data_IF_019939452682
#
_entry.id   IF_019939452682
#
_cell.length_a   1.000
_cell.length_b   1.000
_cell.length_c   1.000
_cell.angle_alpha   90.00
_cell.angle_beta   90.00
_cell.angle_gamma   90.00
#
_symmetry.space_group_name_H-M   'P 1'
#
loop_
_entity.id
_entity.type
_entity.pdbx_description
1 polymer ?
#
# COMPACT_ATOMS: atom_id res chain seq x y z
N UNK A 1 -20.28 14.22 13.35
CA UNK A 1 -20.91 13.08 13.26
C UNK A 1 -20.15 11.56 13.47
N UNK A 2 -21.09 10.73 14.49
CA UNK A 2 -20.16 9.71 14.56
C UNK A 2 -19.91 8.86 13.71
N UNK A 3 -18.98 7.99 13.29
CA UNK A 3 -18.54 7.11 12.16
C UNK A 3 -19.67 5.90 12.50
N UNK A 4 -20.23 5.65 10.99
CA UNK A 4 -21.13 4.37 11.32
C UNK A 4 -20.33 2.91 11.34
N UNK A 5 -20.81 1.98 12.39
CA UNK A 5 -20.23 0.99 12.66
C UNK A 5 -19.92 0.23 12.01
N UNK A 6 -20.13 0.48 11.08
CA UNK A 6 -19.22 -0.50 9.38
C UNK A 6 -18.33 0.32 9.17
N UNK A 7 -17.66 1.50 9.62
CA UNK A 7 -16.32 1.81 9.51
C UNK A 7 -15.17 1.37 9.98
N UNK A 8 -14.66 1.47 9.96
CA UNK A 8 -13.32 0.71 10.96
C UNK A 8 -12.62 2.08 10.92
N UNK A 9 -11.75 2.86 11.79
CA UNK A 9 -10.78 3.99 12.21
C UNK A 9 -9.55 3.17 11.78
N UNK A 10 -8.50 3.91 11.21
CA UNK A 10 -7.46 3.74 11.29
C UNK A 10 -6.52 4.24 12.52
N UNK A 11 -5.19 4.01 12.81
CA UNK A 11 -4.29 4.38 13.99
C UNK A 11 -4.10 5.75 13.35
N UNK A 12 -4.29 6.59 12.52
CA UNK A 12 -4.06 8.33 12.01
C UNK A 12 -5.27 8.76 11.98
N UNK A 13 -6.51 7.86 12.12
CA UNK A 13 -7.68 8.64 12.33
C UNK A 13 -7.64 10.34 12.60
N UNK A 14 -7.31 9.96 13.47
CA UNK A 14 -7.62 11.80 14.81
C UNK A 14 -6.14 12.63 14.53
N UNK A 15 -5.16 12.20 13.64
CA UNK A 15 -3.89 13.01 13.33
C UNK A 15 -4.59 13.79 11.91
N UNK A 16 -5.20 12.98 11.18
CA UNK A 16 -5.79 12.97 9.82
C UNK A 16 -6.99 14.24 9.76
N UNK A 17 -7.88 14.38 10.61
CA UNK A 17 -9.14 14.96 10.96
C UNK A 17 -8.26 16.09 11.91
N UNK A 18 -7.17 16.33 13.09
CA UNK A 18 -6.62 17.53 13.35
C UNK A 18 -5.87 18.24 12.27
N UNK A 19 -5.54 17.52 11.33
CA UNK A 19 -5.12 18.21 10.26
C UNK A 19 -5.63 18.80 8.93
N UNK A 20 -7.42 18.64 9.31
CA UNK A 20 -8.07 19.45 9.00
C UNK A 20 -8.89 19.08 7.58
N UNK A 21 -9.19 17.79 7.27
CA UNK A 21 -9.48 16.84 6.36
C UNK A 21 -10.59 17.38 5.54
N UNK A 22 -10.70 17.51 4.95
CA UNK A 22 -12.46 18.04 3.69
C UNK A 22 -12.98 17.64 2.84
N UNK A 23 -12.67 15.71 2.98
CA UNK A 23 -13.57 14.74 2.05
C UNK A 23 -12.47 13.48 2.31
N UNK A 24 -13.74 12.64 2.45
CA UNK A 24 -13.49 10.80 2.05
C UNK A 24 -13.90 10.04 1.72
N UNK A 25 -13.44 9.12 1.16
CA UNK A 25 -13.81 7.95 0.29
C UNK A 25 -14.06 6.82 1.59
N UNK A 26 -14.71 6.00 0.73
CA UNK A 26 -15.02 4.24 1.96
C UNK A 26 -13.87 3.84 0.89
N UNK A 27 -12.93 2.86 1.67
CA UNK A 27 -11.94 2.13 0.69
C UNK A 27 -11.98 1.06 2.04
N UNK A 28 -12.33 -0.58 1.18
CA UNK A 28 -11.47 -1.43 1.92
C UNK A 28 -12.46 -1.09 3.60
N UNK A 29 -13.66 -0.63 3.63
CA UNK A 29 -14.60 -0.22 5.49
C UNK A 29 -14.18 0.26 5.92
N UNK A 30 -12.81 1.06 5.29
CA UNK A 30 -12.29 2.70 5.91
C UNK A 30 -12.52 3.62 5.57
N UNK A 31 -12.19 4.66 6.19
CA UNK A 31 -12.05 6.12 5.32
C UNK A 31 -10.47 6.55 4.69
N UNK A 32 -10.61 6.88 3.89
CA UNK A 32 -9.63 7.04 2.92
C UNK A 32 -9.77 9.10 2.98
N UNK A 33 -9.14 9.38 2.98
CA UNK A 33 -8.71 11.12 2.67
C UNK A 33 -8.69 11.05 1.60
N UNK A 34 -9.55 12.39 0.48
CA UNK A 34 -9.42 12.46 -0.48
C UNK A 34 -8.94 14.08 -0.95
N UNK A 35 -9.14 14.34 0.05
CA UNK A 35 -8.95 16.43 -0.10
C UNK A 35 -8.54 16.85 1.28
N UNK A 36 -7.64 17.57 1.67
CA UNK A 36 -7.82 18.23 2.27
C UNK A 36 -7.63 19.97 2.47
N UNK A 37 -6.69 21.10 1.36
CA UNK A 37 -7.43 22.32 0.95
C UNK A 37 -8.33 22.37 -0.02
N UNK A 38 -7.54 21.83 -1.33
CA UNK A 38 -8.34 21.70 -2.38
C UNK A 38 -7.73 20.52 -3.29
N UNK A 39 -8.58 19.59 -4.65
CA UNK A 39 -7.59 19.27 -5.27
C UNK A 39 -6.41 19.20 -6.10
N UNK A 40 -6.49 20.67 -6.54
CA UNK A 40 -5.06 21.37 -7.10
C UNK A 40 -3.97 22.02 -6.01
N UNK A 41 -4.39 22.44 -4.84
CA UNK A 41 -3.71 22.93 -3.46
C UNK A 41 -2.74 22.02 -3.35
N UNK A 42 -4.05 20.38 -3.06
CA UNK A 42 -3.21 19.27 -2.49
C UNK A 42 -2.09 18.88 -3.49
N UNK A 43 -2.39 18.97 -4.82
CA UNK A 43 -1.73 18.17 -5.82
C UNK A 43 -0.28 19.83 -6.03
N UNK A 44 -0.74 20.74 -5.61
CA UNK A 44 0.70 21.82 -5.66
C UNK A 44 1.72 21.09 -5.20
N UNK A 45 1.38 20.94 -3.92
CA UNK A 45 2.20 20.48 -2.20
C UNK A 45 2.31 19.36 -2.61
N UNK A 46 2.37 18.74 -2.94
CA UNK A 46 2.71 17.02 -3.64
C UNK A 46 3.54 17.30 -4.34
N UNK A 47 3.94 18.39 -5.37
CA UNK A 47 4.90 17.88 -6.74
C UNK A 47 6.50 19.13 -6.29
N UNK A 48 5.88 19.82 -4.83
CA UNK A 48 7.12 20.91 -4.42
C UNK A 48 7.65 20.23 -2.91
N UNK A 49 7.01 19.60 -2.21
CA UNK A 49 7.48 19.40 -0.84
C UNK A 49 7.18 17.68 -0.46
N UNK A 50 6.66 17.68 0.61
CA UNK A 50 6.20 16.18 1.47
C UNK A 50 4.84 16.17 1.95
N UNK A 51 4.26 14.85 1.48
CA UNK A 51 3.10 14.93 2.39
C UNK A 51 3.10 13.60 3.27
N UNK A 52 2.63 13.18 4.12
CA UNK A 52 2.30 12.11 5.29
C UNK A 52 0.67 11.35 4.56
N UNK A 53 0.18 10.26 3.96
CA UNK A 53 -0.56 9.96 3.74
C UNK A 53 -1.17 9.03 4.78
N UNK A 54 -2.23 9.26 4.84
CA UNK A 54 -3.23 8.00 6.20
C UNK A 54 -3.82 6.77 4.88
N UNK A 55 -3.12 5.87 4.59
CA UNK A 55 -3.60 4.60 3.38
C UNK A 55 -3.08 3.19 3.81
N UNK A 56 -3.51 3.26 5.38
CA UNK A 56 -4.25 2.27 6.04
C UNK A 56 -5.65 1.46 5.64
N UNK A 57 -6.43 1.60 5.01
CA UNK A 57 -7.27 1.18 3.98
C UNK A 57 -6.53 0.19 3.01
N UNK A 58 -5.35 0.21 2.64
CA UNK A 58 -4.81 -0.53 1.76
C UNK A 58 -4.27 -1.89 2.80
N UNK A 59 -5.48 -2.47 3.02
CA UNK A 59 -5.00 -3.73 4.36
C UNK A 59 -4.15 -4.44 3.95
N UNK A 60 -3.99 -4.85 4.39
CA UNK A 60 -2.79 -6.46 4.28
C UNK A 60 -3.00 -7.30 4.58
N UNK A 61 -2.95 -8.53 3.56
CA UNK A 61 -3.48 -10.00 3.73
C UNK A 61 -2.07 -10.42 3.61
N UNK A 62 -2.03 -11.59 5.05
CA UNK A 62 -0.69 -12.27 4.81
C UNK A 62 -1.53 -13.54 4.89
N UNK A 63 -0.44 -14.16 4.08
CA UNK A 63 -0.29 -15.71 3.58
C UNK A 63 1.13 -16.42 4.00
N UNK A 64 0.66 -17.04 5.35
CA UNK A 64 2.05 -17.30 5.88
C UNK A 64 1.92 -19.17 6.07
N UNK A 65 2.80 -20.07 5.61
CA UNK A 65 2.89 -21.67 5.40
C UNK A 65 3.81 -21.95 4.97
N UNK A 66 4.12 -23.48 4.49
CA UNK A 66 4.67 -24.05 3.62
C UNK A 66 4.13 -23.75 1.84
N UNK A 67 2.94 -23.98 1.85
CA UNK A 67 2.07 -24.34 0.74
C UNK A 67 2.19 -21.96 0.14
N UNK A 68 2.61 -21.09 1.04
CA UNK A 68 2.02 -19.68 0.62
C UNK A 68 2.74 -19.58 -0.93
N UNK A 69 4.07 -19.88 -0.77
CA UNK A 69 4.30 -19.58 -2.35
C UNK A 69 3.74 -20.02 -3.56
N UNK A 70 2.84 -21.30 -3.25
CA UNK A 70 2.54 -22.14 -4.08
C UNK A 70 1.06 -21.24 -4.63
N UNK A 71 -0.09 -20.64 -3.69
CA UNK A 71 -0.87 -20.06 -3.34
C UNK A 71 -0.97 -18.64 -4.08
N UNK A 72 0.41 -17.89 -3.53
CA UNK A 72 0.49 -16.51 -3.83
C UNK A 72 0.81 -17.06 -5.72
N UNK A 73 1.14 -17.35 -6.07
CA UNK A 73 1.98 -17.84 -7.18
C UNK A 73 0.42 -17.79 -8.20
N UNK A 74 -0.10 -19.19 -8.09
CA UNK A 74 -1.45 -19.02 -8.35
C UNK A 74 -2.35 -18.25 -8.26
N UNK A 75 -2.59 -16.97 -7.73
CA UNK A 75 -3.18 -15.69 -7.62
C UNK A 75 -3.71 -14.84 -8.62
N UNK A 76 -2.03 -15.00 -9.04
CA UNK A 76 -1.39 -14.22 -10.17
C UNK A 76 -0.99 -14.83 -11.86
N UNK A 77 -1.25 -14.05 -12.87
CA UNK A 77 -0.37 -14.49 -14.04
C UNK A 77 0.47 -13.69 -14.03
N UNK A 78 1.18 -13.27 -13.40
CA UNK A 78 2.65 -12.73 -13.14
C UNK A 78 3.79 -13.77 -12.89
N UNK A 79 4.71 -13.86 -13.17
CA UNK A 79 6.11 -15.10 -13.05
C UNK A 79 6.22 -14.78 -11.67
N UNK A 80 6.63 -15.27 -10.49
CA UNK A 80 7.20 -14.64 -9.38
C UNK A 80 8.29 -15.75 -8.87
N UNK A 81 9.03 -16.31 -10.04
CA UNK A 81 9.98 -17.52 -9.77
C UNK A 81 11.31 -16.62 -9.31
N UNK A 82 11.25 -15.18 -9.45
CA UNK A 82 12.39 -14.13 -9.47
C UNK A 82 12.30 -13.20 -8.27
N UNK A 83 11.00 -13.69 -7.44
CA UNK A 83 10.88 -12.79 -6.53
C UNK A 83 11.69 -13.16 -5.24
N UNK A 84 12.75 -11.97 -4.89
CA UNK A 84 13.04 -12.52 -3.34
C UNK A 84 12.66 -11.74 -2.16
N UNK A 85 13.18 -12.43 -1.33
CA UNK A 85 12.99 -11.10 0.05
C UNK A 85 13.40 -10.38 -0.28
N UNK A 86 12.85 -9.08 0.60
CA UNK A 86 13.18 -7.63 0.67
C UNK A 86 12.06 -6.70 -0.71
N UNK A 87 11.72 -7.80 -1.35
CA UNK A 87 11.20 -7.05 -2.73
C UNK A 87 9.80 -7.06 -2.69
N UNK A 88 9.16 -5.90 -3.34
CA UNK A 88 8.33 -5.93 -4.00
C UNK A 88 7.31 -5.71 -5.31
N UNK A 89 6.89 -6.49 -5.83
CA UNK A 89 6.07 -6.78 -6.92
C UNK A 89 4.25 -6.07 -6.88
N UNK A 90 3.98 -5.44 -7.99
CA UNK A 90 2.89 -5.30 -8.44
C UNK A 90 2.43 -6.57 -9.17
N UNK A 91 1.15 -7.15 -8.86
CA UNK A 91 0.92 -8.30 -9.15
C UNK A 91 -0.97 -7.53 -9.64
N UNK A 92 -1.44 -8.23 -11.09
CA UNK A 92 -2.86 -8.29 -11.43
C UNK A 92 -3.47 -9.54 -10.83
N UNK A 93 -4.11 -9.66 -9.82
CA UNK A 93 -4.95 -10.91 -9.27
C UNK A 93 -5.88 -11.05 -10.22
N UNK A 94 -6.23 -11.94 -10.69
CA UNK A 94 -7.22 -12.05 -11.63
C UNK A 94 -8.55 -13.59 -11.18
N UNK A 95 -9.96 -13.92 -11.26
CA UNK A 95 -10.32 -15.27 -11.55
C UNK A 95 -9.91 -16.05 -12.32
N UNK A 96 -10.90 -17.08 -12.23
CA UNK A 96 -10.89 -18.84 -13.11
C UNK A 96 -11.11 -18.14 -14.38
N UNK A 97 -11.69 -16.86 -14.59
CA UNK A 97 -11.88 -16.35 -16.14
C UNK A 97 -10.83 -15.44 -16.66
N UNK A 98 -9.97 -14.92 -15.55
CA UNK A 98 -9.02 -14.05 -16.11
C UNK A 98 -9.43 -12.34 -16.05
N UNK A 99 -10.99 -12.42 -14.99
CA UNK A 99 -11.30 -10.82 -14.99
C UNK A 99 -10.76 -10.37 -13.72
N UNK A 100 -10.15 -9.14 -13.50
CA UNK A 100 -9.21 -8.92 -12.86
C UNK A 100 -10.05 -8.48 -11.43
N UNK A 101 -9.36 -9.10 -10.17
CA UNK A 101 -10.05 -9.11 -8.99
C UNK A 101 -9.27 -8.09 -8.17
N UNK A 102 -7.99 -7.77 -8.14
CA UNK A 102 -7.58 -6.23 -7.55
C UNK A 102 -5.87 -6.46 -8.34
N UNK A 103 -5.17 -5.28 -7.54
CA UNK A 103 -3.78 -5.13 -8.28
C UNK A 103 -3.20 -4.50 -7.32
N UNK A 104 -2.70 -5.54 -6.60
CA UNK A 104 -1.62 -5.41 -5.35
C UNK A 104 -0.35 -5.39 -5.20
N UNK A 105 0.11 -4.67 -4.05
CA UNK A 105 1.56 -4.87 -4.12
C UNK A 105 2.07 -5.90 -3.56
N UNK A 106 2.92 -6.58 -3.62
CA UNK A 106 2.93 -8.03 -2.82
C UNK A 106 4.65 -7.74 -2.20
N UNK A 107 4.47 -7.90 -1.42
CA UNK A 107 5.85 -8.14 0.04
C UNK A 107 6.24 -9.30 0.08
N UNK A 108 7.58 -9.74 -0.52
CA UNK A 108 8.31 -11.36 0.32
C UNK A 108 8.77 -10.87 1.37
N UNK A 109 8.32 -11.25 2.48
CA UNK A 109 9.04 -10.96 3.79
C UNK A 109 10.02 -12.30 4.67
N UNK A 110 9.52 -13.76 4.14
CA UNK A 110 10.42 -14.31 3.83
C UNK A 110 10.35 -15.62 3.64
N UNK A 111 10.42 -16.81 2.82
CA UNK A 111 10.56 -17.83 1.83
C UNK A 111 8.69 -18.45 1.95
N UNK A 112 8.26 -18.23 3.09
CA UNK A 112 7.01 -18.58 3.29
C UNK A 112 6.09 -17.85 3.78
N UNK A 113 6.56 -16.30 3.45
CA UNK A 113 5.20 -15.55 4.13
C UNK A 113 5.33 -14.11 3.11
N UNK A 114 4.25 -13.90 2.71
CA UNK A 114 3.95 -12.74 2.02
C UNK A 114 3.15 -12.05 2.76
N UNK A 115 2.77 -10.94 2.16
CA UNK A 115 2.51 -9.95 2.59
C UNK A 115 1.24 -9.36 1.08
N UNK A 116 -0.10 -8.56 0.70
CA UNK A 116 -0.59 -8.22 -0.37
C UNK A 116 -1.11 -6.97 0.25
N UNK A 117 -0.43 -5.87 -0.32
CA UNK A 117 -0.88 -4.29 0.41
C UNK A 117 -2.41 -4.24 -0.95
N UNK A 118 -3.69 -4.20 -0.46
CA UNK A 118 -4.45 -4.46 -1.60
C UNK A 118 -5.63 -3.30 -1.81
N UNK A 119 -5.74 -2.84 -2.90
CA UNK A 119 -6.97 -2.28 -3.72
C UNK A 119 -7.96 -2.02 -3.18
N UNK A 120 -9.55 -1.55 -2.91
CA UNK A 120 -10.55 -1.99 -2.78
C UNK A 120 -11.29 -2.83 -3.21
N UNK A 121 -11.17 -4.33 -2.59
CA UNK A 121 -12.27 -5.48 -2.16
C UNK A 121 -12.19 -5.93 -1.30
N UNK A 122 -12.72 -7.20 -1.32
CA UNK A 122 -13.07 -8.59 -0.23
C UNK A 122 -12.12 -9.82 -0.76
N UNK A 123 -10.67 -9.27 -1.21
CA UNK A 123 -9.62 -10.18 -1.85
C UNK A 123 -9.50 -11.12 -0.48
N UNK A 124 -9.63 -10.94 1.07
CA UNK A 124 -9.23 -11.67 1.77
C UNK A 124 -9.56 -13.31 1.71
N UNK A 125 -11.28 -12.73 1.59
CA UNK A 125 -12.19 -14.18 1.62
C UNK A 125 -11.80 -15.01 0.38
N UNK A 126 -11.66 -14.25 -0.69
CA UNK A 126 -11.17 -15.49 -2.28
C UNK A 126 -10.15 -15.65 -1.66
N UNK A 127 -8.78 -15.08 -1.05
CA UNK A 127 -7.81 -16.51 -0.69
C UNK A 127 -7.83 -17.25 0.42
N UNK A 128 -8.72 -17.12 1.57
CA UNK A 128 -8.92 -17.93 2.36
C UNK A 128 -10.21 -18.86 2.19
N UNK A 129 -10.98 -18.75 0.51
CA UNK A 129 -11.88 -19.94 0.27
C UNK A 129 -11.29 -20.66 -0.30
N UNK A 130 -9.73 -20.17 -1.22
CA UNK A 130 -8.76 -21.33 -1.84
C UNK A 130 -8.07 -22.10 -1.00
N UNK A 131 -7.29 -21.05 -0.22
CA UNK A 131 -6.76 -22.15 1.23
C UNK A 131 -7.61 -23.30 1.24
N UNK A 132 -8.97 -23.21 2.19
CA UNK A 132 -9.48 -23.77 2.10
C UNK A 132 -9.81 -25.03 1.64
N UNK A 133 -10.73 -24.68 0.53
CA UNK A 133 -10.69 -25.48 -0.73
C UNK A 133 -9.66 -27.01 -1.06
N UNK A 134 -8.62 -26.08 -1.54
CA UNK A 134 -7.92 -26.33 -1.86
C UNK A 134 -7.11 -27.41 -0.89
N UNK A 135 -7.34 -27.46 0.59
CA UNK A 135 -6.42 -28.08 1.89
C UNK A 135 -5.31 -27.81 1.72
N UNK A 136 -5.26 -26.28 1.60
CA UNK A 136 -3.37 -26.09 1.59
C UNK A 136 -3.15 -25.79 2.94
N UNK A 137 -1.27 -26.31 3.42
CA UNK A 137 -0.91 -26.01 4.77
C UNK A 137 -0.62 -24.28 4.73
N UNK A 138 -1.50 -23.44 4.67
CA UNK A 138 -1.53 -21.91 4.94
C UNK A 138 -2.62 -21.43 5.86
N UNK A 139 -2.00 -19.91 6.74
CA UNK A 139 -2.42 -19.57 7.70
C UNK A 139 -2.94 -17.91 6.63
N UNK A 140 -4.31 -17.86 6.25
CA UNK A 140 -4.26 -16.49 5.53
C UNK A 140 -4.97 -15.60 6.55
N UNK A 141 -4.65 -14.45 6.64
CA UNK A 141 -5.26 -13.54 7.78
C UNK A 141 -5.00 -11.68 7.46
N UNK A 142 -5.83 -11.20 7.87
CA UNK A 142 -5.46 -9.72 7.78
C UNK A 142 -4.49 -9.54 8.75
N UNK A 143 -3.04 -9.31 9.14
CA UNK A 143 -2.49 -8.92 10.06
C UNK A 143 -2.68 -7.55 10.63
N UNK A 144 -2.34 -7.07 12.16
CA UNK A 144 -2.46 -5.19 12.43
C UNK A 144 -1.49 -4.73 11.62
N UNK A 145 -1.22 -4.27 10.73
CA UNK A 145 -0.58 -3.81 9.90
C UNK A 145 -1.52 -2.23 8.83
N UNK A 146 -0.59 -1.20 9.15
CA UNK A 146 -1.24 0.12 8.73
C UNK A 146 -0.21 0.49 7.74
N UNK A 147 -0.35 0.79 7.06
CA UNK A 147 1.01 1.23 5.99
C UNK A 147 0.41 3.10 5.80
N UNK A 148 1.31 3.57 5.83
CA UNK A 148 1.40 5.14 5.77
C UNK A 148 2.27 5.78 4.95
N UNK A 149 1.84 6.01 3.90
CA UNK A 149 3.07 6.98 2.98
C UNK A 149 3.31 7.92 3.21
N UNK A 150 4.50 8.40 2.57
CA UNK A 150 5.63 9.90 2.56
C UNK A 150 5.81 9.89 1.07
N UNK A 151 5.03 10.82 0.60
CA UNK A 151 5.21 11.02 -0.80
C UNK A 151 5.63 12.51 -0.85
N UNK A 152 6.54 12.79 -2.00
CA UNK A 152 6.98 13.76 -2.78
C UNK A 152 8.42 14.08 -2.75
N UNK A 153 8.88 15.46 -3.80
CA UNK A 153 10.00 15.20 -3.50
C UNK A 153 11.23 15.76 -2.95
N UNK A 154 10.62 15.84 -1.42
CA UNK A 154 11.27 15.79 -0.31
C UNK A 154 11.15 14.42 0.54
N UNK A 155 10.42 13.36 0.36
CA UNK A 155 10.17 12.32 1.54
C UNK A 155 11.68 11.76 1.33
N UNK A 156 12.61 11.38 0.66
CA UNK A 156 13.60 11.07 1.09
C UNK A 156 14.71 11.84 2.00
N UNK A 157 14.55 13.09 1.78
CA UNK A 157 14.92 14.06 3.04
C UNK A 157 14.61 14.08 4.44
N UNK A 158 13.37 13.90 4.55
CA UNK A 158 12.78 14.15 5.71
C UNK A 158 12.67 12.03 6.26
N UNK A 159 13.05 11.63 5.51
CA UNK A 159 12.76 9.67 5.75
C UNK A 159 14.58 10.11 6.25
N UNK A 160 15.70 10.49 6.17
CA UNK A 160 16.75 10.29 5.97
C UNK A 160 17.31 11.45 7.60
N UNK A 161 16.69 12.39 7.60
CA UNK A 161 16.52 13.30 8.87
C UNK A 161 16.43 12.24 10.20
N UNK A 162 15.49 11.03 10.16
CA UNK A 162 14.99 10.44 11.02
C UNK A 162 15.65 8.74 11.25
N UNK A 163 16.22 8.34 10.13
CA UNK A 163 16.70 7.11 9.73
C UNK A 163 18.47 7.26 9.24
N UNK A 164 18.99 8.37 9.17
CA UNK A 164 20.16 8.35 8.36
C UNK A 164 20.32 8.12 7.31
N UNK A 165 21.48 8.59 6.48
CA UNK A 165 21.46 8.22 4.75
C UNK A 165 21.22 7.03 4.46
N UNK A 166 21.10 6.25 5.27
CA UNK A 166 21.42 4.90 4.61
C UNK A 166 19.84 4.76 4.18
N UNK A 167 18.83 5.14 4.17
CA UNK A 167 17.67 4.89 3.84
C UNK A 167 17.52 5.17 2.14
N UNK A 168 18.38 6.18 2.20
CA UNK A 168 19.04 6.78 0.32
C UNK A 168 19.22 5.90 -0.92
N UNK A 169 19.68 4.69 -0.32
CA UNK A 169 19.97 2.77 -0.65
C UNK A 169 19.49 2.28 -0.82
N UNK A 170 17.64 2.74 -0.26
CA UNK A 170 16.66 1.74 -0.13
C UNK A 170 16.02 1.78 -1.64
N UNK A 171 16.22 0.61 -3.12
CA UNK A 171 15.85 1.08 -4.09
C UNK A 171 14.43 0.68 -4.43
N UNK A 172 13.91 1.42 -5.01
CA UNK A 172 12.75 1.52 -5.76
C UNK A 172 11.63 -0.22 -5.93
N UNK A 173 10.69 -0.38 -4.97
CA UNK A 173 9.91 -1.60 -4.89
C UNK A 173 10.85 -2.43 -4.38
N UNK A 174 11.48 -2.26 -3.53
CA UNK A 174 12.40 -2.88 -2.40
C UNK A 174 11.83 -2.54 -0.54
N UNK A 175 11.98 -3.36 0.02
CA UNK A 175 11.81 -2.53 1.73
C UNK A 175 12.71 -3.22 2.63
N UNK A 176 13.12 -2.75 3.40
CA UNK A 176 14.07 -3.17 4.55
C UNK A 176 13.16 -2.67 6.10
N UNK A 177 13.96 -3.53 6.79
CA UNK A 177 13.43 -3.04 8.10
C UNK A 177 14.61 -1.95 8.69
N UNK A 178 13.71 -0.68 9.58
CA UNK A 178 15.05 0.31 10.10
C UNK A 178 14.43 0.90 11.31
N UNK A 179 15.70 0.84 12.27
CA UNK A 179 15.13 1.62 13.40
C UNK A 179 14.64 2.99 13.12
N UNK A 180 13.13 3.17 13.53
CA UNK A 180 12.53 4.78 13.87
C UNK A 180 12.38 5.11 14.90
N UNK A 181 13.34 5.41 16.02
CA UNK A 181 13.09 6.17 16.86
C UNK A 181 13.31 4.57 18.27
N UNK A 182 13.70 3.83 18.08
CA UNK A 182 14.19 2.56 18.74
C UNK A 182 13.09 1.50 18.24
N UNK A 183 11.82 1.74 17.53
CA UNK A 183 11.10 1.09 16.91
C UNK A 183 11.37 0.62 15.54
N UNK A 184 11.63 -0.61 15.87
CA UNK A 184 12.00 -1.93 14.57
C UNK A 184 10.93 -1.75 13.20
N UNK A 185 10.65 -1.10 12.23
CA UNK A 185 9.66 -1.05 11.54
C UNK A 185 10.28 -1.15 10.28
N UNK A 186 9.03 -2.05 8.97
CA UNK A 186 9.36 -2.35 7.62
C UNK A 186 9.17 -1.18 6.75
N UNK A 187 9.87 -0.30 6.27
CA UNK A 187 9.78 0.65 5.28
C UNK A 187 9.95 0.35 3.39
N UNK A 188 9.21 0.31 2.96
CA UNK A 188 9.23 0.53 1.29
C UNK A 188 9.83 1.20 1.01
N UNK A 189 10.44 1.81 -0.69
CA UNK A 189 10.60 2.69 -1.50
C UNK A 189 9.04 2.77 -2.17
N UNK A 190 8.23 2.99 -2.00
CA UNK A 190 7.09 2.34 -2.90
C UNK A 190 5.99 3.60 -2.69
N UNK A 191 4.89 3.60 -3.32
CA UNK A 191 3.67 4.76 -2.99
C UNK A 191 2.94 4.35 -4.67
N UNK A 192 1.40 5.75 -4.38
CA UNK A 192 1.13 5.66 -5.32
C UNK A 192 1.13 7.53 -5.90
N UNK A 193 2.37 7.67 -6.62
CA UNK A 193 2.53 9.08 -6.84
C UNK A 193 3.87 8.46 -7.77
N UNK A 194 4.31 9.74 -8.40
CA UNK A 194 5.60 9.52 -9.19
C UNK A 194 6.57 10.72 -8.53
N UNK A 195 6.11 11.18 -7.63
CA UNK A 195 6.94 12.22 -6.74
C UNK A 195 8.06 11.65 -5.76
N UNK A 196 8.40 10.55 -5.85
CA UNK A 196 9.27 9.47 -4.97
C UNK A 196 8.65 9.48 -3.74
N UNK A 197 9.06 8.49 -2.62
CA UNK A 197 8.05 7.80 -1.52
C UNK A 197 8.25 6.68 -0.79
N UNK A 198 7.89 6.67 0.04
CA UNK A 198 8.20 5.41 1.29
C UNK A 198 6.96 5.67 1.57
N UNK A 199 6.50 3.95 2.27
CA UNK A 199 5.82 3.62 3.29
C UNK A 199 5.96 2.64 4.31
N UNK A 200 5.77 3.40 5.32
CA UNK A 200 5.62 2.88 6.16
C UNK A 200 5.02 1.61 7.25
N UNK A 201 4.97 0.91 7.28
CA UNK A 201 4.01 -0.62 7.60
C UNK A 201 4.00 -0.71 8.76
N UNK A 202 3.19 0.38 9.90
CA UNK A 202 3.10 0.19 11.26
C UNK A 202 2.32 -0.97 11.85
N UNK A 203 2.82 -1.71 12.46
CA UNK A 203 2.84 -3.43 13.00
C UNK A 203 2.21 -3.03 14.42
N UNK A 204 1.85 -2.16 14.88
CA UNK A 204 0.43 -2.22 16.21
C UNK A 204 -0.10 -1.16 16.03
N UNK A 205 -1.56 -1.02 15.95
CA UNK A 205 -2.27 0.21 16.00
C UNK A 205 -1.90 1.27 17.10
N UNK A 206 -1.20 1.04 17.88
CA UNK A 206 -1.17 1.98 18.79
C UNK A 206 0.06 2.57 18.92
N UNK A 207 1.13 2.79 17.91
CA UNK A 207 1.81 3.70 17.67
C UNK A 207 1.74 4.74 16.67
N UNK A 208 0.78 4.71 15.88
CA UNK A 208 0.27 4.99 13.97
C UNK A 208 0.13 6.50 15.23
N UNK A 209 -0.11 7.30 16.27
CA UNK A 209 0.08 8.79 16.15
C UNK A 209 1.52 9.16 16.50
N UNK A 210 2.07 8.04 17.35
CA UNK A 210 3.46 8.55 17.43
C UNK A 210 4.47 8.64 16.14
N UNK A 211 4.02 7.77 15.36
CA UNK A 211 5.06 7.95 14.07
C UNK A 211 4.32 9.03 13.33
N UNK A 212 3.27 9.23 13.24
CA UNK A 212 2.77 10.32 12.44
C UNK A 212 3.65 11.59 13.24
N UNK A 213 3.50 11.78 14.14
CA UNK A 213 3.97 13.15 15.11
C UNK A 213 5.27 13.01 14.72
N UNK A 214 6.22 12.30 14.82
CA UNK A 214 7.72 12.26 14.49
C UNK A 214 7.82 12.55 13.38
N UNK A 215 7.37 12.22 12.37
CA UNK A 215 7.43 12.57 10.66
C UNK A 215 7.03 14.15 10.64
N UNK A 216 6.19 14.61 11.34
CA UNK A 216 6.08 15.95 11.41
C UNK A 216 7.24 16.98 12.19
N UNK A 217 7.48 16.66 14.04
CA UNK A 217 8.46 17.05 14.10
C UNK A 217 9.70 16.99 12.94
N UNK A 218 9.54 16.53 12.80
CA UNK A 218 11.24 15.83 12.29
C UNK A 218 11.59 16.82 11.06
N UNK A 219 10.08 16.82 10.19
CA UNK A 219 9.67 17.65 8.86
C UNK A 219 9.23 19.14 9.26
N UNK A 220 9.41 20.02 10.63
CA UNK A 220 8.91 21.33 10.58
C UNK A 220 9.43 22.38 9.42
N UNK A 221 10.56 22.12 9.28
CA UNK A 221 11.41 23.08 8.64
C UNK A 221 11.00 22.80 6.99
N UNK A 222 10.39 21.59 6.61
CA UNK A 222 10.43 21.14 4.75
C UNK A 222 9.00 21.34 4.31
N UNK A 223 8.49 21.89 5.02
CA UNK A 223 6.35 21.89 4.33
C UNK A 223 5.92 20.40 4.77
N UNK A 224 6.57 19.89 5.92
CA UNK A 224 5.06 18.61 5.65
C UNK A 224 3.86 18.75 5.73
N UNK A 225 2.81 17.92 5.07
CA UNK A 225 1.83 18.31 5.40
C UNK A 225 0.81 17.31 5.42
N UNK A 226 -0.23 16.99 5.84
CA UNK A 226 -1.01 15.78 5.47
C UNK A 226 -1.43 15.66 4.12
N UNK A 227 -1.73 15.17 3.17
CA UNK A 227 -2.12 14.46 2.15
C UNK A 227 -2.68 13.20 1.82
N UNK A 228 -3.10 12.78 0.48
CA UNK A 228 -3.79 11.88 -0.03
C UNK A 228 -3.79 11.43 -1.64
N UNK A 229 -3.77 10.59 -1.78
CA UNK A 229 -4.02 9.80 -2.94
C UNK A 229 -4.83 11.12 -3.94
N UNK A 230 -3.50 11.76 -4.77
CA UNK A 230 -4.26 12.76 -5.52
C UNK A 230 -4.89 12.40 -7.47
N UNK A 231 -5.98 12.81 -7.20
CA UNK A 231 -6.71 12.54 -8.69
C UNK A 231 -5.95 12.43 -10.07
N UNK A 232 -5.77 14.06 -10.04
CA UNK A 232 -4.70 14.64 -11.25
C UNK A 232 -3.40 14.11 -11.43
N UNK A 233 -2.88 13.82 -10.12
CA UNK A 233 -1.34 13.42 -10.34
C UNK A 233 -1.35 11.75 -10.85
N UNK A 234 -2.31 11.10 -10.11
CA UNK A 234 -2.44 9.97 -10.66
C UNK A 234 -2.71 9.45 -11.75
N UNK A 235 -3.67 10.58 -12.29
CA UNK A 235 -3.37 10.32 -13.86
C UNK A 235 -2.56 10.56 -14.59
N UNK A 236 -2.20 11.58 -14.45
CA UNK A 236 -0.63 12.92 -15.26
C UNK A 236 0.21 11.24 -14.94
N UNK A 237 0.70 10.46 -14.05
CA UNK A 237 1.55 9.29 -13.83
C UNK A 237 1.33 7.93 -14.67
N UNK A 238 -0.16 8.36 -14.59
CA UNK A 238 -0.83 7.37 -15.35
C UNK A 238 -0.88 5.65 -14.57
N UNK A 239 -1.06 5.77 -13.52
CA UNK A 239 -1.24 5.17 -12.49
C UNK A 239 -2.68 4.54 -11.98
N UNK A 240 -2.94 3.54 -12.31
CA UNK A 240 -4.16 2.82 -12.55
C UNK A 240 -5.04 2.44 -11.15
N UNK A 241 -6.44 2.33 -11.30
CA UNK A 241 -6.65 2.46 -9.63
C UNK A 241 -8.21 1.13 -9.69
N UNK A 242 -7.96 -0.26 -9.05
CA UNK A 242 -8.85 -1.10 -9.16
C UNK A 242 -10.24 -0.30 -8.75
N UNK A 243 -11.35 -0.72 -9.61
CA UNK A 243 -12.58 -0.21 -9.23
C UNK A 243 -13.16 1.13 -9.92
N UNK A 244 -12.05 2.02 -10.47
CA UNK A 244 -11.76 3.37 -11.03
C UNK A 244 -11.98 2.58 -12.65
N UNK A 245 -10.46 2.16 -12.94
CA UNK A 245 -10.15 2.32 -14.36
C UNK A 245 -10.41 0.85 -14.76
N UNK A 246 -10.27 -0.42 -13.98
CA UNK A 246 -10.66 -1.69 -14.00
C UNK A 246 -11.39 -2.18 -13.57
N UNK A 247 -11.89 -3.20 -13.49
CA UNK A 247 -12.77 -3.91 -12.90
C UNK A 247 -12.98 -5.75 -13.16
N UNK A 248 -13.59 -6.49 -12.59
CA UNK A 248 -13.68 -8.13 -12.84
C UNK A 248 -14.55 -8.31 -14.06
N UNK A 249 -14.85 -7.07 -15.11
CA UNK A 249 -15.22 -7.41 -15.98
C UNK A 249 -13.96 -6.83 -17.45
N UNK A 250 -13.14 -7.20 -16.86
CA UNK A 250 -11.38 -6.53 -17.49
C UNK A 250 -10.49 -7.44 -17.33
N UNK A 251 -10.03 -8.02 -18.31
CA UNK A 251 -8.65 -8.45 -17.82
C UNK A 251 -7.44 -7.73 -18.11
N UNK A 252 -6.76 -8.55 -16.99
CA UNK A 252 -5.04 -7.43 -17.53
C UNK A 252 -4.96 -6.94 -18.39
N UNK A 253 -4.65 -7.82 -19.21
CA UNK A 253 -4.40 -7.34 -20.93
C UNK A 253 -5.30 -6.24 -21.52
N UNK A 254 -6.40 -6.24 -21.15
CA UNK A 254 -7.55 -5.17 -21.60
C UNK A 254 -7.21 -3.72 -20.66
N UNK A 255 -7.01 -4.07 -19.43
CA UNK A 255 -6.10 -3.20 -18.25
C UNK A 255 -5.04 -1.96 -18.73
N UNK A 256 -4.26 -3.08 -20.07
CA UNK A 256 -2.81 -2.40 -20.08
C UNK A 256 -1.45 -3.01 -19.46
N UNK A 257 -1.95 -3.96 -18.80
CA UNK A 257 -1.20 -4.56 -17.70
C UNK A 257 -0.27 -6.12 -18.09
N UNK A 258 -0.25 -5.87 -19.50
CA UNK A 258 0.24 -7.21 -20.41
C UNK A 258 1.39 -7.60 -20.18
N UNK A 259 2.40 -6.51 -19.73
CA UNK A 259 3.85 -6.58 -19.00
C UNK A 259 4.37 -7.44 -17.39
N UNK A 260 2.99 -8.02 -17.22
CA UNK A 260 3.09 -7.87 -15.69
C UNK A 260 2.14 -9.47 -15.73
N UNK A 261 2.40 -9.99 -17.40
CA UNK A 261 1.55 -11.30 -17.16
C UNK A 261 2.34 -12.33 -18.25
N UNK A 262 2.88 -13.82 -17.59
CA UNK A 262 3.66 -14.33 -18.28
C UNK A 262 2.41 -15.56 -18.72
N UNK A 263 2.47 -15.57 -20.47
CA UNK A 263 1.18 -16.18 -21.29
C UNK A 263 2.07 -17.32 -20.80
N UNK A 264 3.14 -17.64 -20.60
CA UNK A 264 3.94 -19.19 -21.36
C UNK A 264 3.99 -20.24 -19.79
N UNK A 265 3.43 -19.67 -18.43
CA UNK A 265 2.79 -20.36 -17.43
C UNK A 265 1.52 -20.90 -17.32
N UNK A 266 1.45 -22.62 -17.93
CA UNK A 266 0.88 -23.11 -17.64
C UNK A 266 0.36 -22.99 -16.01
N UNK A 267 -0.58 -22.39 -15.60
CA UNK A 267 -1.51 -22.77 -14.29
C UNK A 267 -1.67 -24.03 -14.00
#
# INVERSE_FOLDING_TARGET
>A
MGLSPRLRSTPFTRRVEEAGVSSYTVYNHMLLPTSFASLEADYAHLKNAVQIWDVACERQIEVNGPDAGWLVQMLTPRDLSNLKIGKCYYVPMVDENGGMLNDPVLLKLEEDRYWFSIADSDLLYWIKGLAYGLKLNVKVREPDVSPLGIQGPKAEDLMAQILGDQIRNLLFFNFKRFNFNSLDLLIARSGYSKQDGFEIYVEDFKLGETIWDTLFEAGANMDVKAGCPNLIERIEAGLLSYGNDMTNDHTPHQSGLSKFCDTKKAI
#
